data_IF_972465777314
#
_entry.id   IF_972465777314
#
_cell.length_a   1.000
_cell.length_b   1.000
_cell.length_c   1.000
_cell.angle_alpha   90.00
_cell.angle_beta   90.00
_cell.angle_gamma   90.00
#
_symmetry.space_group_name_H-M   'P 1'
#
loop_
_entity.id
_entity.type
_entity.pdbx_description
1 polymer ?
#
# COMPACT_ATOMS: atom_id res chain seq x y z
N UNK A 1 -9.37 -17.14 2.05
CA UNK A 1 -10.66 -17.61 0.93
C UNK A 1 -10.84 -18.56 1.55
N UNK A 2 -9.88 -19.91 1.16
CA UNK A 2 -10.71 -21.22 1.49
C UNK A 2 -11.30 -21.52 2.94
N UNK A 3 -10.87 -20.67 4.40
CA UNK A 3 -10.82 -21.11 5.24
C UNK A 3 -12.22 -20.50 5.97
N UNK A 4 -12.81 -19.28 5.62
CA UNK A 4 -13.47 -18.22 5.76
C UNK A 4 -15.05 -18.29 5.46
N UNK A 5 -15.31 -19.13 4.53
CA UNK A 5 -16.32 -18.86 3.59
C UNK A 5 -17.03 -17.51 2.85
N UNK A 6 -15.61 -16.65 3.18
CA UNK A 6 -16.11 -14.96 2.29
C UNK A 6 -15.62 -15.44 0.93
N UNK A 7 -16.61 -14.59 0.12
CA UNK A 7 -16.37 -14.11 -1.27
C UNK A 7 -15.33 -13.25 -1.89
N UNK A 8 -14.54 -13.46 -3.12
CA UNK A 8 -13.33 -12.85 -3.55
C UNK A 8 -13.69 -11.78 -3.20
N UNK A 9 -14.69 -10.93 -3.27
CA UNK A 9 -14.87 -9.37 -3.12
C UNK A 9 -14.66 -9.03 -1.58
N UNK A 10 -15.60 -9.88 -0.96
CA UNK A 10 -15.28 -9.98 0.89
C UNK A 10 -13.95 -9.87 1.33
N UNK A 11 -13.06 -10.65 0.78
CA UNK A 11 -11.42 -10.92 0.94
C UNK A 11 -10.84 -9.47 0.15
N UNK A 12 -11.01 -8.90 -0.51
CA UNK A 12 -10.11 -7.67 -1.34
C UNK A 12 -11.20 -6.85 -0.15
N UNK A 13 -12.46 -6.49 0.06
CA UNK A 13 -12.34 -5.00 1.09
C UNK A 13 -12.18 -5.44 2.32
N UNK A 14 -12.01 -7.04 2.96
CA UNK A 14 -11.04 -6.79 4.26
C UNK A 14 -9.71 -6.11 4.16
N UNK A 15 -8.68 -6.76 3.35
CA UNK A 15 -7.53 -6.39 3.17
C UNK A 15 -7.23 -4.96 2.63
N UNK A 16 -8.18 -4.54 1.97
CA UNK A 16 -8.22 -2.98 1.63
C UNK A 16 -8.14 -2.39 3.30
N UNK A 17 -9.18 -2.11 3.95
CA UNK A 17 -8.99 -2.06 5.45
C UNK A 17 -8.12 -2.19 5.88
N UNK A 18 -7.48 -3.73 5.77
CA UNK A 18 -6.50 -3.97 6.89
C UNK A 18 -4.87 -2.88 6.31
N UNK A 19 -4.69 -2.80 4.47
CA UNK A 19 -4.06 -1.85 4.28
C UNK A 19 -4.34 -0.62 4.55
N UNK A 20 -5.42 0.23 4.56
CA UNK A 20 -5.80 1.29 5.27
C UNK A 20 -5.35 1.84 6.95
N UNK A 21 -5.84 0.77 7.54
CA UNK A 21 -4.84 0.80 9.37
C UNK A 21 -3.07 0.76 9.06
N UNK A 22 -3.02 -0.29 8.73
CA UNK A 22 -1.50 -0.29 8.21
C UNK A 22 -0.65 0.91 7.43
N UNK A 23 -1.77 1.93 6.75
CA UNK A 23 -0.34 2.93 6.58
C UNK A 23 -0.92 3.81 7.70
N UNK A 24 -2.19 4.09 8.44
CA UNK A 24 -2.80 5.05 9.28
C UNK A 24 -1.21 5.00 10.32
N UNK A 25 -0.86 3.31 10.86
CA UNK A 25 -0.45 3.28 11.56
C UNK A 25 1.24 3.76 11.37
N UNK A 26 1.59 3.17 10.14
CA UNK A 26 2.80 4.20 9.54
C UNK A 26 3.08 5.55 9.44
N UNK A 27 2.09 5.76 9.31
CA UNK A 27 1.70 7.76 9.23
C UNK A 27 1.86 8.28 10.37
N UNK A 28 1.58 7.22 11.69
CA UNK A 28 1.26 7.76 12.61
C UNK A 28 3.11 7.59 13.34
N UNK A 29 3.70 6.58 13.38
CA UNK A 29 4.65 6.35 13.36
C UNK A 29 6.12 6.95 13.08
N UNK A 30 5.83 7.61 11.43
CA UNK A 30 6.87 8.53 10.90
C UNK A 30 6.86 9.57 11.89
N UNK A 31 5.74 10.36 12.31
CA UNK A 31 5.83 11.45 12.73
C UNK A 31 6.63 11.17 14.23
N UNK A 32 6.03 10.28 14.83
CA UNK A 32 6.97 10.19 16.16
C UNK A 32 8.39 10.13 15.97
N UNK A 33 9.17 9.07 14.80
CA UNK A 33 10.50 8.69 14.36
C UNK A 33 10.74 10.44 14.20
N UNK A 34 10.17 11.04 13.32
CA UNK A 34 10.88 12.38 12.98
C UNK A 34 10.86 13.92 14.36
N UNK A 35 10.17 13.35 15.13
CA UNK A 35 10.12 14.08 16.31
C UNK A 35 11.45 13.71 17.09
N UNK A 36 11.21 12.39 17.64
CA UNK A 36 12.50 11.89 18.21
C UNK A 36 14.25 12.02 17.49
N UNK A 37 13.89 12.01 15.89
CA UNK A 37 15.23 12.29 15.54
C UNK A 37 15.35 13.64 15.87
N UNK A 38 15.38 14.80 16.15
CA UNK A 38 15.65 15.71 16.83
C UNK A 38 16.17 16.92 15.54
N UNK A 39 16.54 18.03 15.64
CA UNK A 39 16.70 19.00 14.62
C UNK A 39 17.54 18.53 14.06
N UNK A 40 18.57 17.90 14.14
CA UNK A 40 19.93 17.38 13.17
C UNK A 40 19.29 16.05 12.50
N UNK A 41 18.28 15.25 12.72
CA UNK A 41 18.07 14.40 12.50
C UNK A 41 16.85 14.03 11.76
N UNK A 42 15.98 15.08 11.96
CA UNK A 42 14.67 15.33 11.06
C UNK A 42 14.63 15.16 9.36
N UNK A 43 15.73 15.74 9.27
CA UNK A 43 15.62 15.58 7.58
C UNK A 43 16.02 14.50 7.23
N UNK A 44 17.16 13.73 7.98
CA UNK A 44 17.39 11.70 7.30
C UNK A 44 16.29 11.16 7.84
N UNK A 45 15.55 11.26 8.79
CA UNK A 45 14.52 10.74 8.94
C UNK A 45 13.32 10.49 8.52
N UNK A 46 12.80 11.97 8.04
CA UNK A 46 12.29 12.21 7.06
C UNK A 46 12.47 12.10 5.58
N UNK A 47 13.39 11.71 5.03
CA UNK A 47 14.00 11.01 3.90
C UNK A 47 13.32 9.86 3.51
N UNK A 48 14.34 9.03 4.50
CA UNK A 48 13.91 7.49 5.15
C UNK A 48 12.39 7.17 5.16
N UNK A 49 11.42 8.06 5.81
CA UNK A 49 9.86 7.67 5.89
C UNK A 49 9.28 7.58 4.70
N UNK A 50 10.01 9.03 3.66
CA UNK A 50 9.50 9.44 2.38
C UNK A 50 10.01 7.98 0.90
N UNK A 51 11.30 7.27 1.50
CA UNK A 51 11.70 6.12 0.89
C UNK A 51 10.87 4.76 1.08
N UNK A 52 10.55 4.75 2.70
CA UNK A 52 9.19 3.68 2.66
C UNK A 52 8.17 4.08 2.33
N UNK A 53 7.78 5.31 1.93
CA UNK A 53 6.12 5.39 1.35
C UNK A 53 6.87 4.93 -0.13
N UNK A 54 7.51 5.61 -0.99
CA UNK A 54 7.72 5.19 -2.29
C UNK A 54 7.50 3.38 -2.44
N UNK A 55 8.34 3.29 -1.65
CA UNK A 55 8.54 1.32 -1.72
C UNK A 55 6.86 0.80 -1.83
N UNK A 56 6.28 1.21 -1.13
CA UNK A 56 5.05 0.70 -0.99
C UNK A 56 4.13 0.81 -3.12
N UNK A 57 4.16 2.66 -2.78
CA UNK A 57 3.42 2.77 -4.04
C UNK A 57 4.12 2.89 -4.96
N UNK A 58 5.32 2.26 -5.66
CA UNK A 58 5.97 2.02 -6.67
C UNK A 58 6.13 -0.23 -6.30
N UNK A 59 5.92 -0.54 -5.36
CA UNK A 59 5.41 -1.77 -5.85
C UNK A 59 3.77 -1.87 -6.14
N UNK A 60 3.39 -1.03 -5.97
CA UNK A 60 1.23 -1.16 -6.56
C UNK A 60 1.83 -1.05 -7.72
N UNK A 61 2.33 0.36 -7.82
CA UNK A 61 2.57 0.75 -9.44
C UNK A 61 3.32 -0.65 -10.14
N UNK A 62 4.24 -1.09 -10.15
CA UNK A 62 4.41 -1.99 -10.36
C UNK A 62 4.09 -3.34 -10.95
N UNK A 63 3.01 -3.61 -9.70
CA UNK A 63 2.30 -4.98 -9.57
C UNK A 63 1.30 -4.62 -10.90
N UNK A 64 0.84 -3.31 -11.23
CA UNK A 64 -0.43 -3.32 -11.95
C UNK A 64 0.56 -3.18 -13.69
N UNK A 65 1.40 -2.36 -13.46
CA UNK A 65 1.84 -2.04 -15.32
C UNK A 65 3.14 -3.10 -15.17
N UNK A 66 3.64 -4.04 -14.77
CA UNK A 66 4.41 -5.19 -14.90
C UNK A 66 3.76 -6.17 -15.93
N UNK A 67 4.43 -6.65 -17.04
CA UNK A 67 3.86 -8.12 -17.48
C UNK A 67 4.19 -9.09 -16.90
N UNK A 68 4.74 -9.41 -15.92
CA UNK A 68 5.00 -9.97 -14.67
C UNK A 68 3.53 -10.87 -14.91
N UNK A 69 2.55 -9.57 -13.96
CA UNK A 69 1.23 -10.41 -13.37
C UNK A 69 -0.18 -10.12 -14.55
N UNK A 70 0.41 -9.40 -15.39
CA UNK A 70 -0.83 -9.69 -16.93
C UNK A 70 -1.84 -9.12 -16.59
N UNK A 71 -1.77 -7.79 -15.69
CA UNK A 71 -2.47 -6.90 -15.62
C UNK A 71 -3.47 -6.48 -16.28
N UNK A 72 -2.50 -5.89 -17.00
CA UNK A 72 -2.51 -4.72 -18.24
C UNK A 72 -3.92 -5.16 -19.08
N UNK A 73 -5.25 -4.44 -18.34
CA UNK A 73 -6.25 -4.08 -19.34
C UNK A 73 -7.54 -5.02 -18.50
N UNK A 74 -6.75 -5.25 -17.31
CA UNK A 74 -7.84 -5.44 -16.39
C UNK A 74 -8.16 -4.36 -15.11
N UNK A 75 -7.56 -3.22 -15.55
CA UNK A 75 -7.46 -1.79 -14.50
C UNK A 75 -8.57 -1.03 -15.41
N UNK A 76 -9.63 -0.85 -14.28
CA UNK A 76 -10.41 0.52 -14.83
C UNK A 76 -9.66 1.75 -14.50
N UNK A 77 -10.44 3.11 -15.16
CA UNK A 77 -10.04 4.54 -15.49
C UNK A 77 -10.03 5.29 -13.95
N UNK A 78 -10.60 4.66 -13.05
CA UNK A 78 -10.91 4.56 -11.42
C UNK A 78 -10.23 4.07 -10.36
N UNK A 79 -9.20 3.10 -11.34
CA UNK A 79 -7.84 2.14 -10.33
C UNK A 79 -8.75 1.14 -10.05
N UNK A 80 -10.23 0.51 -9.84
CA UNK A 80 -10.82 -1.02 -9.68
C UNK A 80 -10.31 -1.80 -10.38
N UNK A 81 -10.25 -3.12 -10.18
CA UNK A 81 -9.61 -4.09 -11.24
C UNK A 81 -11.27 -4.95 -11.52
N UNK A 82 -11.25 -5.28 -13.28
CA UNK A 82 -12.27 -5.93 -13.69
C UNK A 82 -11.73 -7.21 -14.29
N UNK A 83 -11.80 -8.79 -12.85
CA UNK A 83 -11.08 -9.53 -13.11
C UNK A 83 -12.23 -10.46 -13.28
N UNK A 84 -11.98 -11.03 -14.52
CA UNK A 84 -13.00 -11.79 -15.53
C UNK A 84 -13.18 -12.93 -14.74
N UNK A 85 -13.62 -13.26 -13.72
CA UNK A 85 -13.34 -14.72 -12.92
C UNK A 85 -14.27 -15.77 -13.39
#
# INVERSE_FOLDING_TARGET
MKHEGKSPQQAVDALLAELATSVAAFEAAAIVLEEAAGEEGRGTMRTYCDACRCMVTGSIQFTLESSRYKLAGCLNEDGSLDILL
#
